data_IF_130720876860
#
_entry.id   IF_130720876860
#
_cell.length_a   1.000
_cell.length_b   1.000
_cell.length_c   1.000
_cell.angle_alpha   90.00
_cell.angle_beta   90.00
_cell.angle_gamma   90.00
#
_symmetry.space_group_name_H-M   'P 1'
#
loop_
_entity.id
_entity.type
_entity.pdbx_description
1 polymer ?
#
# COMPACT_ATOMS: atom_id res chain seq x y z
N UNK A 1 -0.12 -36.75 0.11
CA UNK A 1 -0.69 -35.96 -1.14
C UNK A 1 -0.88 -34.97 -1.21
N UNK A 2 0.06 -34.49 -2.25
CA UNK A 2 0.82 -33.16 -2.64
C UNK A 2 -0.76 -32.61 -3.48
N UNK A 3 -0.91 -31.38 -2.68
CA UNK A 3 -2.33 -30.18 -3.39
C UNK A 3 -1.15 -29.79 -4.24
N UNK A 4 -2.00 -29.83 -5.52
CA UNK A 4 -1.26 -28.74 -6.96
C UNK A 4 -1.88 -27.09 -6.31
N UNK A 5 -0.89 -26.33 -6.85
CA UNK A 5 -1.07 -25.36 -6.30
C UNK A 5 -1.16 -24.16 -7.55
N UNK A 6 -1.68 -22.98 -8.01
CA UNK A 6 -2.24 -22.37 -8.94
C UNK A 6 -2.13 -21.29 -9.10
N UNK A 7 -1.87 -19.68 -9.70
CA UNK A 7 -2.05 -18.87 -9.70
C UNK A 7 -3.25 -17.90 -10.60
N UNK A 8 -4.52 -17.76 -9.70
CA UNK A 8 -5.57 -17.57 -10.37
C UNK A 8 -6.26 -15.88 -10.40
N UNK A 9 -4.96 -15.24 -9.82
CA UNK A 9 -5.08 -13.05 -10.27
C UNK A 9 -4.07 -12.92 -9.86
N UNK A 10 -3.42 -11.95 -10.41
CA UNK A 10 -2.24 -10.94 -10.08
C UNK A 10 -2.70 -9.44 -9.74
N UNK A 11 -2.13 -8.72 -8.87
CA UNK A 11 -2.51 -7.03 -8.97
C UNK A 11 -1.38 -6.52 -8.78
N UNK A 12 -1.25 -5.22 -8.98
CA UNK A 12 -0.06 -4.83 -9.09
C UNK A 12 0.14 -3.56 -8.68
N UNK A 13 0.89 -2.83 -7.53
CA UNK A 13 0.86 -1.16 -7.25
C UNK A 13 2.47 -0.80 -7.29
N UNK A 14 2.57 -0.70 -9.04
CA UNK A 14 4.24 -0.38 -9.41
C UNK A 14 4.47 1.22 -9.44
N UNK A 15 5.49 1.91 -9.14
CA UNK A 15 6.15 3.50 -9.65
C UNK A 15 5.76 3.45 -11.04
N UNK A 16 6.14 2.76 -11.83
CA UNK A 16 5.73 2.60 -13.73
C UNK A 16 3.86 2.57 -14.05
N UNK A 17 3.59 2.08 -13.68
CA UNK A 17 2.05 1.67 -13.17
C UNK A 17 1.63 1.03 -12.16
N UNK A 18 0.12 1.56 -11.95
CA UNK A 18 -1.01 0.98 -10.52
C UNK A 18 -1.83 0.26 -11.67
N UNK A 19 -2.15 -1.00 -11.37
CA UNK A 19 -3.16 -2.14 -12.02
C UNK A 19 -2.33 -2.78 -13.25
N UNK A 20 -2.49 -3.95 -13.55
CA UNK A 20 -1.95 -4.79 -14.51
C UNK A 20 -2.29 -4.44 -15.63
N UNK A 21 -2.82 -3.68 -16.15
CA UNK A 21 -2.93 -2.79 -17.54
C UNK A 21 -1.95 -1.90 -17.97
N UNK A 22 -2.37 -1.12 -17.22
CA UNK A 22 -0.91 0.03 -16.92
C UNK A 22 0.41 -0.63 -16.79
N UNK A 23 0.83 -1.24 -15.65
CA UNK A 23 2.00 -1.47 -15.67
C UNK A 23 2.33 -2.96 -16.76
N UNK A 24 1.56 -3.50 -17.29
CA UNK A 24 2.44 -4.65 -18.73
C UNK A 24 2.62 -3.36 -19.69
N UNK A 25 1.47 -2.29 -20.09
CA UNK A 25 1.97 -1.42 -21.00
C UNK A 25 3.04 -1.05 -20.84
N UNK A 26 3.36 -0.34 -19.51
CA UNK A 26 4.74 0.60 -19.19
C UNK A 26 6.03 -0.43 -19.17
N UNK A 27 5.74 -2.08 -19.01
CA UNK A 27 6.90 -2.69 -19.13
C UNK A 27 7.16 -3.48 -20.87
N UNK A 28 6.17 -2.97 -21.58
CA UNK A 28 6.13 -3.31 -22.75
C UNK A 28 6.85 -2.00 -23.75
N UNK A 29 6.35 -0.68 -23.39
CA UNK A 29 7.11 0.70 -23.43
C UNK A 29 8.57 0.93 -23.18
N UNK A 30 8.73 -0.05 -21.86
CA UNK A 30 9.82 0.62 -21.66
C UNK A 30 10.14 1.61 -20.31
N UNK A 31 8.51 1.93 -20.12
CA UNK A 31 8.91 3.41 -19.38
C UNK A 31 9.11 3.41 -17.64
N UNK A 32 9.69 4.37 -17.31
CA UNK A 32 10.68 4.22 -15.92
C UNK A 32 9.29 4.85 -15.20
N UNK A 33 9.36 4.23 -13.99
CA UNK A 33 8.87 4.68 -12.68
C UNK A 33 9.89 5.69 -11.73
N UNK A 34 10.85 5.96 -12.46
CA UNK A 34 11.79 7.14 -11.28
C UNK A 34 11.16 8.45 -11.78
N UNK A 35 11.56 9.33 -10.80
CA UNK A 35 11.08 10.45 -11.00
C UNK A 35 12.06 11.13 -9.99
N UNK A 36 12.34 12.40 -10.10
CA UNK A 36 12.86 13.33 -9.33
C UNK A 36 12.29 13.99 -8.08
N UNK A 37 12.93 14.12 -7.02
CA UNK A 37 11.77 13.93 -5.78
C UNK A 37 11.95 15.40 -4.95
N UNK A 38 11.12 16.19 -5.01
CA UNK A 38 11.37 17.75 -5.03
C UNK A 38 11.48 17.80 -3.53
N UNK A 39 11.03 16.74 -2.36
CA UNK A 39 11.29 16.99 -1.10
C UNK A 39 12.61 16.94 -0.55
N UNK A 40 12.99 15.30 -2.17
CA UNK A 40 14.22 15.00 -1.09
C UNK A 40 15.31 16.28 -1.29
N UNK A 41 15.08 17.07 -2.46
CA UNK A 41 16.14 17.95 -2.71
C UNK A 41 16.03 19.19 -1.51
N UNK A 42 15.07 19.53 -1.15
CA UNK A 42 14.13 20.33 0.15
C UNK A 42 15.08 20.53 1.21
N UNK A 43 15.10 19.10 1.24
CA UNK A 43 16.07 18.01 2.90
C UNK A 43 17.59 18.26 2.54
N UNK A 44 18.05 18.37 1.46
CA UNK A 44 19.03 18.17 0.80
C UNK A 44 19.90 16.99 1.14
N UNK A 45 19.00 15.93 0.58
CA UNK A 45 19.54 14.62 0.02
C UNK A 45 20.65 14.79 -0.71
N UNK A 46 21.95 13.66 -0.53
CA UNK A 46 22.34 13.57 -1.57
C UNK A 46 21.86 12.98 -3.28
N UNK A 47 20.85 12.06 -2.69
CA UNK A 47 20.21 11.10 -3.91
C UNK A 47 18.68 12.09 -3.80
N UNK A 48 18.53 12.42 -4.87
CA UNK A 48 16.93 13.20 -4.93
C UNK A 48 16.41 12.92 -6.45
N UNK A 49 16.14 11.53 -6.60
CA UNK A 49 15.65 10.40 -7.52
C UNK A 49 14.95 9.05 -6.61
N UNK A 50 13.33 8.89 -6.76
CA UNK A 50 13.04 8.08 -6.31
C UNK A 50 11.62 7.42 -7.35
N UNK A 51 11.63 6.32 -6.94
CA UNK A 51 10.03 5.43 -7.76
C UNK A 51 9.39 5.10 -6.79
N UNK A 52 8.55 6.01 -6.39
CA UNK A 52 6.96 6.05 -5.79
C UNK A 52 5.91 6.01 -6.61
N UNK A 53 4.86 4.85 -6.43
CA UNK A 53 3.84 4.77 -6.93
C UNK A 53 2.65 5.92 -6.46
N UNK A 54 2.20 6.67 -8.10
CA UNK A 54 1.72 7.27 -7.98
C UNK A 54 0.07 7.61 -8.04
N UNK A 55 -0.42 7.61 -6.69
CA UNK A 55 -1.86 6.82 -6.54
C UNK A 55 -2.77 8.31 -6.37
N UNK A 56 -3.57 8.35 -7.02
CA UNK A 56 -4.72 10.10 -6.98
C UNK A 56 -5.80 9.79 -5.96
N UNK A 57 -5.98 10.73 -5.06
CA UNK A 57 -7.22 10.69 -3.89
C UNK A 57 -8.05 9.71 -4.05
N UNK A 58 -8.63 10.09 -5.72
CA UNK A 58 -9.56 9.91 -5.80
C UNK A 58 -9.90 7.95 -6.04
N UNK A 59 -8.76 7.49 -6.62
CA UNK A 59 -8.53 6.21 -6.61
C UNK A 59 -8.42 5.44 -5.24
N UNK A 60 -8.15 5.93 -3.94
CA UNK A 60 -7.90 5.17 -3.06
C UNK A 60 -9.28 5.19 -2.41
N UNK A 61 -10.68 5.77 -2.77
CA UNK A 61 -11.51 6.03 -2.59
C UNK A 61 -12.68 4.29 -3.16
N UNK A 62 -12.02 3.67 -4.14
CA UNK A 62 -11.93 2.35 -4.55
C UNK A 62 -11.86 1.23 -3.50
N UNK A 63 -10.84 1.56 -2.68
CA UNK A 63 -10.31 0.33 -2.04
C UNK A 63 -10.63 0.72 -0.38
N UNK A 64 -11.07 1.97 -0.08
CA UNK A 64 -10.88 1.91 1.56
C UNK A 64 -12.16 2.90 1.89
N UNK A 65 -12.26 2.59 2.67
CA UNK A 65 -13.66 3.85 3.32
C UNK A 65 -13.74 5.21 3.83
N UNK A 66 -13.82 5.98 3.67
CA UNK A 66 -13.28 7.06 4.73
C UNK A 66 -12.94 6.97 5.83
N UNK A 67 -13.34 6.08 6.72
CA UNK A 67 -13.31 6.07 7.84
C UNK A 67 -11.73 4.95 8.04
N UNK A 68 -11.53 3.93 7.15
CA UNK A 68 -9.92 3.33 7.12
C UNK A 68 -9.20 4.33 6.40
N UNK A 69 -9.30 5.16 6.01
CA UNK A 69 -8.10 6.60 5.35
C UNK A 69 -7.98 7.61 6.85
N UNK A 70 -8.76 7.27 7.11
CA UNK A 70 -8.44 8.79 8.35
C UNK A 70 -7.72 8.28 9.26
N UNK A 71 -6.18 8.27 9.63
CA UNK A 71 -5.44 8.19 10.43
C UNK A 71 -4.08 6.86 9.85
N UNK A 72 -4.70 6.45 8.75
CA UNK A 72 -3.76 5.89 8.00
C UNK A 72 -2.65 6.56 6.84
N UNK A 73 -1.20 6.32 7.81
CA UNK A 73 0.03 6.94 7.63
C UNK A 73 0.82 5.90 6.95
N UNK A 74 0.52 4.95 6.08
CA UNK A 74 1.50 4.03 6.03
C UNK A 74 1.17 3.31 4.46
N UNK A 75 2.07 4.18 3.73
CA UNK A 75 2.23 3.55 1.86
C UNK A 75 2.56 2.33 1.74
N UNK A 76 3.21 1.74 2.63
CA UNK A 76 3.05 -0.11 2.40
C UNK A 76 2.06 -0.27 2.42
N UNK A 77 0.96 -0.52 3.28
CA UNK A 77 -0.01 -0.86 3.70
C UNK A 77 -1.30 -0.56 2.57
N UNK A 78 -1.01 0.71 1.99
CA UNK A 78 -1.77 1.28 0.94
C UNK A 78 -1.60 0.60 -0.61
N UNK A 79 -0.05 0.54 -0.94
CA UNK A 79 0.15 -0.89 -2.23
C UNK A 79 -0.16 -1.70 -2.02
N UNK A 80 -0.20 -2.44 -0.60
CA UNK A 80 -0.11 -4.23 -0.33
C UNK A 80 -2.05 -4.02 -0.62
N UNK A 81 -2.61 -3.49 -0.29
CA UNK A 81 -4.60 -3.40 -0.11
C UNK A 81 -4.59 -3.23 -1.71
N UNK A 82 -4.50 -2.43 -2.50
CA UNK A 82 -4.87 -1.69 -3.75
C UNK A 82 -3.92 -3.18 -4.45
N UNK A 83 -2.97 -3.46 -4.49
CA UNK A 83 -2.40 -4.87 -5.39
C UNK A 83 -3.24 -5.76 -4.56
N UNK A 84 -3.14 -6.31 -3.41
CA UNK A 84 -3.78 -7.55 -3.20
C UNK A 84 -5.62 -7.34 -3.53
N UNK A 85 -6.73 -6.65 -3.50
CA UNK A 85 -7.47 -6.12 -3.78
C UNK A 85 -8.00 -6.34 -5.04
N UNK A 86 -7.11 -5.82 -5.81
CA UNK A 86 -6.95 -6.11 -7.63
C UNK A 86 -6.21 -7.58 -8.16
N UNK A 87 -5.85 -8.52 -7.18
CA UNK A 87 -5.63 -9.61 -7.41
C UNK A 87 -6.99 -10.64 -7.34
N UNK A 88 -7.73 -10.48 -6.26
CA UNK A 88 -8.72 -10.79 -5.37
C UNK A 88 -10.00 -10.93 -6.69
N UNK A 89 -10.40 -9.69 -7.52
CA UNK A 89 -11.04 -9.28 -8.52
C UNK A 89 -10.25 -10.16 -9.56
N UNK A 90 -9.10 -9.96 -10.40
CA UNK A 90 -8.70 -10.54 -11.41
C UNK A 90 -8.95 -12.43 -11.05
N UNK A 91 -8.89 -12.82 -10.24
CA UNK A 91 -9.00 -14.31 -9.78
C UNK A 91 -10.64 -14.32 -10.05
N UNK A 92 -11.05 -13.33 -9.88
CA UNK A 92 -12.76 -13.61 -10.19
C UNK A 92 -13.81 -14.10 -8.77
N UNK A 93 -13.04 -13.77 -7.32
CA UNK A 93 -13.17 -13.98 -6.37
C UNK A 93 -14.25 -12.29 -5.60
N UNK A 94 -15.70 -12.67 -5.01
CA UNK A 94 -16.06 -11.77 -4.58
C UNK A 94 -16.00 -11.74 -2.85
N UNK A 95 -16.02 -10.15 -2.78
CA UNK A 95 -16.50 -9.64 -1.18
C UNK A 95 -17.02 -10.44 -0.81
N UNK A 96 -16.96 -11.07 0.33
CA UNK A 96 -18.04 -11.95 0.79
C UNK A 96 -18.48 -10.34 1.78
N UNK A 97 -19.83 -10.56 1.61
CA UNK A 97 -21.25 -10.45 2.76
C UNK A 97 -21.45 -11.08 3.93
N UNK A 98 -21.08 -12.01 4.21
CA UNK A 98 -21.07 -12.61 5.46
C UNK A 98 -20.47 -12.22 6.58
N UNK A 99 -20.94 -11.94 7.73
CA UNK A 99 -20.22 -11.73 8.94
C UNK A 99 -19.37 -12.94 9.55
N UNK A 100 -19.87 -14.10 9.07
CA UNK A 100 -18.93 -15.18 9.28
C UNK A 100 -17.10 -15.51 8.69
N UNK A 101 -16.27 -15.44 8.76
CA UNK A 101 -14.84 -15.47 8.49
C UNK A 101 -14.52 -16.68 7.35
N UNK A 102 -14.10 -16.68 6.53
CA UNK A 102 -13.65 -17.50 5.38
C UNK A 102 -12.67 -18.18 5.58
N UNK A 103 -12.63 -19.41 6.45
CA UNK A 103 -12.12 -20.17 7.29
C UNK A 103 -10.93 -21.06 5.73
N UNK A 104 -11.34 -21.04 4.41
CA UNK A 104 -10.61 -21.59 3.73
C UNK A 104 -10.09 -20.77 3.00
N UNK A 105 -9.82 -19.07 2.91
CA UNK A 105 -9.44 -18.10 2.57
C UNK A 105 -8.18 -17.64 3.90
N UNK A 106 -7.23 -17.68 3.33
CA UNK A 106 -6.36 -17.20 4.33
C UNK A 106 -5.40 -16.37 3.25
N UNK A 107 -4.59 -14.82 4.28
CA UNK A 107 -4.14 -13.52 3.68
C UNK A 107 -2.79 -13.87 3.86
N UNK A 108 -1.70 -14.04 3.58
CA UNK A 108 -0.11 -14.17 3.88
C UNK A 108 0.48 -12.08 3.26
N UNK A 109 0.74 -11.74 4.16
CA UNK A 109 1.15 -10.37 3.93
C UNK A 109 2.24 -10.05 4.43
N UNK A 110 3.52 -9.39 3.85
CA UNK A 110 4.77 -8.64 4.27
C UNK A 110 4.97 -8.01 3.71
N UNK A 111 5.87 -7.08 4.19
CA UNK A 111 6.46 -5.98 4.64
C UNK A 111 8.37 -5.92 4.74
N UNK A 112 9.25 -5.57 4.46
CA UNK A 112 10.37 -4.98 4.93
C UNK A 112 10.48 -4.07 6.19
N UNK A 113 9.82 -2.88 5.58
CA UNK A 113 9.91 -1.88 6.67
C UNK A 113 8.52 -1.24 6.29
N UNK A 114 7.40 -1.16 7.51
CA UNK A 114 6.60 -0.38 7.63
C UNK A 114 5.84 0.67 8.43
N UNK A 115 5.60 1.72 8.03
CA UNK A 115 5.05 2.53 8.76
C UNK A 115 5.84 3.40 9.56
N UNK A 116 6.91 3.38 9.11
CA UNK A 116 8.28 4.76 9.21
C UNK A 116 7.55 6.20 9.52
N UNK A 117 6.68 6.66 8.94
CA UNK A 117 6.06 7.91 8.74
C UNK A 117 5.17 8.27 10.17
N UNK A 118 4.08 6.99 10.04
CA UNK A 118 3.92 7.36 11.73
C UNK A 118 4.06 7.34 12.88
N UNK A 119 5.47 6.34 12.51
CA UNK A 119 6.54 6.19 13.58
C UNK A 119 7.05 7.43 14.27
N UNK A 120 7.75 8.16 13.29
CA UNK A 120 8.10 9.46 13.28
C UNK A 120 7.16 10.15 13.97
N UNK A 121 6.08 10.27 13.58
CA UNK A 121 5.21 11.72 13.86
C UNK A 121 4.92 11.17 15.81
N UNK A 122 5.13 9.47 16.16
CA UNK A 122 4.67 9.62 17.14
C UNK A 122 5.68 9.83 18.03
N UNK A 123 6.89 9.58 17.87
CA UNK A 123 8.14 10.31 18.37
C UNK A 123 8.19 11.91 18.73
N UNK A 124 7.72 12.86 18.02
CA UNK A 124 7.80 13.87 17.93
C UNK A 124 6.53 14.36 19.02
N UNK A 125 5.93 13.20 19.21
CA UNK A 125 4.66 13.60 20.17
C UNK A 125 5.02 13.01 21.18
N UNK A 126 5.85 12.07 21.34
CA UNK A 126 6.77 11.69 22.93
C UNK A 126 7.37 13.28 23.27
N UNK A 127 8.53 13.37 22.60
CA UNK A 127 9.41 14.51 22.82
C UNK A 127 8.88 15.32 23.15
N UNK A 128 7.49 16.06 22.69
CA UNK A 128 6.79 16.89 22.94
C UNK A 128 5.99 16.80 24.49
N UNK A 129 6.14 15.61 24.96
CA UNK A 129 4.73 15.30 26.13
C UNK A 129 3.49 14.94 25.93
N UNK A 130 3.32 15.17 25.03
CA UNK A 130 2.06 14.79 24.08
C UNK A 130 1.39 13.62 24.07
N UNK A 131 1.59 12.94 24.87
CA UNK A 131 1.36 11.13 25.27
C UNK A 131 -0.25 10.71 25.13
N UNK A 132 -1.08 11.53 25.28
CA UNK A 132 -2.66 11.37 25.15
C UNK A 132 -2.66 11.79 23.74
N UNK A 133 -2.17 12.68 22.88
CA UNK A 133 -2.43 12.76 21.05
C UNK A 133 -2.10 11.69 20.71
N UNK A 134 -1.19 10.74 21.03
CA UNK A 134 -0.44 9.61 19.85
C UNK A 134 -1.60 8.88 19.22
N UNK A 135 -2.90 8.67 20.05
CA UNK A 135 -3.96 7.97 19.19
C UNK A 135 -3.53 6.39 19.81
N UNK A 136 -5.03 5.28 19.29
CA UNK A 136 -4.79 4.13 19.55
C UNK A 136 -4.31 3.71 18.51
N UNK A 137 -3.77 4.35 17.08
CA UNK A 137 -3.33 3.11 15.51
C UNK A 137 -1.53 3.63 15.77
N UNK A 138 -1.03 4.00 17.12
CA UNK A 138 0.09 4.33 17.28
C UNK A 138 0.93 3.50 17.68
N UNK A 139 0.54 2.36 18.36
CA UNK A 139 1.43 1.25 18.78
C UNK A 139 1.38 -0.06 17.62
N UNK A 140 2.99 0.07 17.37
CA UNK A 140 3.37 -1.02 16.54
C UNK A 140 2.79 -2.55 17.06
#
# INVERSE_FOLDING_TARGET
MDRRVVITGLGVCAPNGVGLTDFTNALREGKSGIRYQTKLRELNFGCQVAAEPLIKDNLLNNYFTPLQLKGLNATGIVYGVIAGLDAWSDAGLEKSNSSTPSWERGVLFGTGILGVDKFRESIYLLDEKKVRRLGSTTVL
#
